data_IF_447033766746
#
_entry.id   IF_447033766746
#
_cell.length_a   1.000
_cell.length_b   1.000
_cell.length_c   1.000
_cell.angle_alpha   90.00
_cell.angle_beta   90.00
_cell.angle_gamma   90.00
#
_symmetry.space_group_name_H-M   'P 1'
#
loop_
_entity.id
_entity.type
_entity.pdbx_description
1 polymer ?
#
# COMPACT_ATOMS: atom_id res chain seq x y z
N UNK A 1 17.23 -16.36 -18.47
CA UNK A 1 16.52 -15.29 -18.45
C UNK A 1 16.67 -14.57 -17.22
N UNK A 2 16.12 -13.44 -17.25
CA UNK A 2 16.18 -12.43 -15.86
C UNK A 2 15.71 -13.03 -14.88
N UNK A 3 15.75 -12.92 -13.67
CA UNK A 3 15.40 -13.97 -12.72
C UNK A 3 14.65 -12.73 -11.52
N UNK A 4 13.62 -11.94 -11.01
CA UNK A 4 13.07 -11.47 -10.04
C UNK A 4 12.75 -12.07 -8.84
N UNK A 5 13.57 -12.21 -7.92
CA UNK A 5 13.72 -12.99 -6.58
C UNK A 5 12.99 -11.69 -5.71
N UNK A 6 11.95 -11.79 -4.65
CA UNK A 6 11.70 -11.31 -3.97
C UNK A 6 11.72 -11.67 -2.74
N UNK A 7 12.47 -11.00 -1.37
CA UNK A 7 12.04 -11.40 0.19
C UNK A 7 11.53 -10.95 0.82
N UNK A 8 10.80 -10.69 2.27
CA UNK A 8 10.33 -10.15 2.72
C UNK A 8 10.10 -10.71 4.05
N UNK A 9 10.20 -10.43 5.40
CA UNK A 9 10.06 -11.18 6.89
C UNK A 9 9.36 -10.06 7.46
N UNK A 10 8.80 -10.72 8.83
CA UNK A 10 8.52 -9.71 9.65
C UNK A 10 8.26 -10.96 10.69
N UNK A 11 8.71 -10.55 12.12
CA UNK A 11 8.15 -11.05 13.19
C UNK A 11 6.80 -11.35 13.85
N UNK A 12 5.95 -12.50 14.57
CA UNK A 12 4.64 -12.03 14.70
C UNK A 12 4.88 -13.46 15.97
N UNK A 13 4.19 -12.22 17.02
CA UNK A 13 3.89 -12.95 18.40
C UNK A 13 2.86 -13.40 18.43
N UNK A 14 3.28 -14.53 18.34
CA UNK A 14 1.76 -15.89 18.01
C UNK A 14 2.47 -16.98 17.76
N UNK A 15 1.94 -18.16 18.23
CA UNK A 15 2.22 -19.59 18.75
C UNK A 15 2.83 -20.13 17.23
N UNK A 16 3.84 -21.09 16.66
CA UNK A 16 4.12 -21.23 15.50
C UNK A 16 2.97 -22.28 14.97
N UNK A 17 2.12 -23.25 15.27
CA UNK A 17 1.00 -23.70 14.83
C UNK A 17 0.01 -22.83 14.44
N UNK A 18 -0.10 -22.01 15.19
CA UNK A 18 -1.25 -21.09 14.54
C UNK A 18 -1.45 -20.21 13.31
N UNK A 19 0.32 -19.67 13.13
CA UNK A 19 0.76 -18.81 12.49
C UNK A 19 0.79 -19.82 11.11
N UNK A 20 0.64 -21.00 10.87
CA UNK A 20 1.36 -22.00 10.07
C UNK A 20 -0.25 -22.17 9.56
N UNK A 21 -0.35 -22.48 10.04
CA UNK A 21 -2.33 -23.23 10.01
C UNK A 21 -3.60 -21.82 9.30
N UNK A 22 -2.88 -21.22 10.07
CA UNK A 22 -3.54 -19.22 9.08
C UNK A 22 -3.50 -19.11 7.89
N UNK A 23 -1.90 -19.20 7.60
CA UNK A 23 -1.27 -18.80 6.27
C UNK A 23 -1.53 -20.08 5.17
N UNK A 24 -1.56 -21.34 6.23
CA UNK A 24 -2.01 -22.71 4.70
C UNK A 24 -3.13 -22.46 4.22
N UNK A 25 -4.13 -21.95 5.20
CA UNK A 25 -5.83 -21.75 4.55
C UNK A 25 -6.18 -20.98 4.11
N UNK A 26 -6.06 -20.77 2.73
CA UNK A 26 -6.52 -20.08 1.79
C UNK A 26 -7.94 -19.25 1.82
N UNK A 27 -8.71 -19.68 3.26
CA UNK A 27 -10.07 -19.05 3.10
C UNK A 27 -9.62 -17.59 4.34
N UNK A 28 -8.51 -17.68 4.90
CA UNK A 28 -8.20 -16.64 5.62
C UNK A 28 -7.26 -15.99 4.97
N UNK A 29 -6.76 -15.77 3.57
CA UNK A 29 -6.14 -15.29 2.87
C UNK A 29 -6.50 -13.28 2.31
N UNK A 30 -8.00 -13.38 2.14
CA UNK A 30 -8.66 -12.14 1.91
C UNK A 30 -8.83 -11.42 2.98
N UNK A 31 -8.49 -11.60 4.44
CA UNK A 31 -7.85 -10.85 5.40
C UNK A 31 -6.76 -10.17 5.50
N UNK A 32 -6.17 -10.47 4.83
CA UNK A 32 -4.15 -9.77 4.90
C UNK A 32 -3.58 -9.62 3.51
N UNK A 33 -4.09 -10.52 2.58
CA UNK A 33 -3.62 -10.42 1.26
C UNK A 33 -3.95 -9.09 0.79
N UNK A 34 -2.33 -8.41 0.77
CA UNK A 34 -2.04 -7.00 -0.38
C UNK A 34 -2.79 -6.66 -1.50
N UNK A 35 -3.09 -7.96 -2.34
CA UNK A 35 -4.05 -7.88 -3.66
C UNK A 35 -5.48 -7.86 -3.23
N UNK A 36 -6.12 -9.06 -2.24
CA UNK A 36 -7.64 -8.90 -2.50
C UNK A 36 -7.99 -7.69 -1.92
N UNK A 37 -7.36 -7.17 -0.95
CA UNK A 37 -8.21 -6.39 -0.16
C UNK A 37 -7.65 -4.52 -1.18
N UNK A 38 -7.41 -4.71 -2.17
CA UNK A 38 -7.41 -3.69 -3.31
C UNK A 38 -8.98 -3.60 -4.29
N UNK A 39 -9.53 -4.91 -4.28
CA UNK A 39 -10.69 -5.46 -4.84
C UNK A 39 -11.34 -5.86 -4.42
N UNK A 40 -11.82 -5.41 -3.54
CA UNK A 40 -13.32 -6.30 -2.47
C UNK A 40 -14.24 -6.99 -3.16
N UNK A 41 -14.64 -6.95 -4.60
CA UNK A 41 -15.81 -7.40 -5.27
C UNK A 41 -14.97 -8.57 -6.27
N UNK A 42 -13.97 -9.02 -6.12
CA UNK A 42 -13.38 -9.71 -6.44
C UNK A 42 -13.56 -11.32 -6.00
N UNK A 43 -14.09 -12.34 -7.27
CA UNK A 43 -14.71 -13.48 -6.77
C UNK A 43 -13.12 -14.82 -6.85
N UNK A 44 -13.57 -15.16 -5.51
CA UNK A 44 -12.14 -16.23 -4.89
C UNK A 44 -13.18 -17.57 -4.80
N UNK A 45 -12.75 -18.89 -5.53
CA UNK A 45 -13.46 -19.73 -5.18
C UNK A 45 -11.98 -20.94 -4.67
N UNK A 46 -12.16 -22.09 -3.86
CA UNK A 46 -11.57 -22.70 -3.12
C UNK A 46 -11.53 -24.20 -3.70
N UNK A 47 -10.73 -25.07 -3.82
CA UNK A 47 -10.93 -26.16 -4.00
C UNK A 47 -11.24 -27.16 -2.33
N UNK A 48 -11.48 -28.05 -2.83
CA UNK A 48 -12.42 -28.94 -1.75
C UNK A 48 -11.25 -29.25 -0.86
N UNK A 49 -10.19 -29.80 -1.03
CA UNK A 49 -8.83 -29.87 -0.37
C UNK A 49 -8.48 -28.96 0.21
N UNK A 50 -8.13 -28.11 -0.10
CA UNK A 50 -8.09 -26.49 0.72
C UNK A 50 -6.75 -25.94 -0.12
N UNK A 51 -6.46 -26.73 -0.89
CA UNK A 51 -4.82 -26.49 -1.46
C UNK A 51 -4.57 -25.98 -2.68
N UNK A 52 -5.41 -25.32 -3.12
CA UNK A 52 -5.72 -24.40 -4.29
C UNK A 52 -7.03 -23.42 -3.65
N UNK A 53 -6.45 -22.07 -4.46
CA UNK A 53 -7.61 -21.07 -4.92
C UNK A 53 -7.34 -20.52 -5.62
N UNK A 54 -8.07 -19.74 -6.82
CA UNK A 54 -8.78 -19.15 -7.98
C UNK A 54 -9.05 -17.93 -7.26
N UNK A 55 -8.98 -16.94 -8.47
CA UNK A 55 -9.08 -15.36 -8.41
C UNK A 55 -9.84 -14.43 -9.82
N UNK A 56 -10.76 -14.06 -9.85
CA UNK A 56 -11.02 -13.59 -10.99
C UNK A 56 -11.45 -12.04 -10.19
N UNK A 57 -11.20 -10.79 -10.67
CA UNK A 57 -11.80 -9.60 -10.30
C UNK A 57 -11.49 -8.23 -11.41
N UNK A 58 -11.82 -7.17 -11.41
CA UNK A 58 -11.01 -6.16 -12.38
C UNK A 58 -10.27 -5.66 -12.13
N UNK A 59 -9.38 -5.74 -10.96
CA UNK A 59 -8.92 -4.87 -10.16
C UNK A 59 -7.37 -5.92 -10.10
N UNK A 60 -7.44 -6.76 -9.89
CA UNK A 60 -6.16 -7.97 -9.46
C UNK A 60 -6.31 -9.14 -9.92
N UNK A 61 -7.01 -8.84 -11.55
CA UNK A 61 -7.48 -9.74 -12.78
C UNK A 61 -7.69 -11.32 -12.55
N UNK A 62 -6.99 -12.05 -13.17
CA UNK A 62 -7.52 -13.78 -12.43
C UNK A 62 -6.02 -14.67 -12.77
N UNK A 63 -5.92 -15.29 -11.58
CA UNK A 63 -5.03 -16.08 -11.46
C UNK A 63 -5.71 -17.33 -10.32
N UNK A 64 -4.12 -17.96 -10.44
CA UNK A 64 -4.60 -19.59 -9.12
C UNK A 64 -3.65 -19.51 -8.41
N UNK A 65 -3.36 -19.71 -7.37
CA UNK A 65 -2.22 -20.37 -6.37
C UNK A 65 -2.51 -21.75 -6.07
N UNK A 66 -1.83 -22.44 -6.11
CA UNK A 66 -1.42 -24.21 -5.63
C UNK A 66 -0.20 -24.62 -4.49
N UNK A 67 -0.92 -25.19 -3.23
CA UNK A 67 0.18 -25.38 -2.69
C UNK A 67 0.78 -26.90 -3.36
N UNK A 68 2.45 -26.54 -3.60
CA UNK A 68 2.87 -27.44 -3.99
C UNK A 68 3.92 -28.91 -3.22
N UNK A 69 4.34 -28.52 -2.16
CA UNK A 69 4.36 -28.85 -1.26
C UNK A 69 4.26 -28.35 0.32
N UNK A 70 4.69 -29.21 1.65
CA UNK A 70 4.63 -28.62 2.61
C UNK A 70 5.63 -29.02 3.60
N UNK A 71 6.53 -28.41 4.34
CA UNK A 71 7.39 -29.17 5.55
C UNK A 71 6.92 -28.66 7.10
N UNK A 72 5.56 -29.35 7.09
CA UNK A 72 4.99 -28.20 8.69
C UNK A 72 5.60 -28.65 9.78
N UNK A 73 5.91 -27.53 10.53
CA UNK A 73 5.29 -26.49 10.64
C UNK A 73 6.04 -25.08 9.97
N UNK A 74 6.96 -25.47 9.13
CA UNK A 74 8.22 -24.80 8.69
C UNK A 74 8.26 -24.08 7.70
N UNK A 75 7.72 -24.63 6.75
CA UNK A 75 7.69 -23.98 4.91
C UNK A 75 6.18 -24.87 4.00
N UNK A 76 6.01 -23.90 3.52
CA UNK A 76 4.44 -24.16 2.57
C UNK A 76 5.25 -23.12 1.25
N UNK A 77 5.54 -24.67 0.74
CA UNK A 77 5.85 -23.89 -1.12
C UNK A 77 4.62 -23.87 -2.05
N UNK A 78 4.29 -22.88 -2.99
CA UNK A 78 3.11 -22.67 -3.71
C UNK A 78 3.85 -22.27 -5.06
N UNK A 79 2.61 -23.05 -5.90
CA UNK A 79 2.96 -22.52 -7.56
C UNK A 79 1.71 -21.78 -7.42
N UNK A 80 2.56 -20.17 -8.32
CA UNK A 80 1.18 -18.95 -8.25
C UNK A 80 1.07 -18.64 -9.92
N UNK A 81 0.23 -18.33 -10.17
CA UNK A 81 -0.34 -18.60 -11.81
C UNK A 81 -1.17 -17.66 -11.85
N UNK A 82 -0.51 -16.41 -12.81
CA UNK A 82 -1.22 -15.04 -13.60
C UNK A 82 -2.23 -15.77 -15.35
N UNK A 83 -3.39 -15.76 -14.71
CA UNK A 83 -3.76 -16.34 -15.87
C UNK A 83 -4.23 -14.74 -17.01
N UNK A 84 -4.76 -13.75 -16.61
CA UNK A 84 -4.42 -12.24 -17.18
C UNK A 84 -3.56 -11.64 -17.06
N UNK A 85 -3.24 -10.66 -17.61
CA UNK A 85 -3.43 -10.67 -19.20
C UNK A 85 -2.72 -11.80 -19.68
N UNK A 86 -1.48 -12.61 -19.44
CA UNK A 86 -0.74 -12.96 -20.00
C UNK A 86 -0.46 -14.12 -18.82
N UNK A 87 -0.47 -15.72 -19.47
CA UNK A 87 0.08 -16.92 -18.73
C UNK A 87 1.23 -16.82 -18.23
N UNK A 88 1.39 -16.68 -16.77
CA UNK A 88 2.76 -16.58 -16.52
C UNK A 88 2.48 -17.06 -14.94
N UNK A 89 4.18 -17.82 -14.65
CA UNK A 89 3.79 -18.39 -13.42
C UNK A 89 5.20 -18.48 -12.50
N UNK A 90 4.75 -18.36 -11.22
CA UNK A 90 6.09 -17.90 -10.11
C UNK A 90 6.38 -18.49 -8.96
N UNK A 91 7.28 -19.26 -8.49
CA UNK A 91 7.39 -19.75 -7.40
C UNK A 91 7.48 -19.00 -6.31
N UNK A 92 6.54 -19.52 -5.19
CA UNK A 92 6.62 -18.29 -4.10
C UNK A 92 6.23 -19.42 -2.90
N UNK A 93 7.22 -19.23 -1.65
CA UNK A 93 7.39 -19.85 -0.38
C UNK A 93 6.93 -19.05 0.88
N UNK A 94 6.19 -19.61 1.76
CA UNK A 94 6.48 -18.85 3.10
C UNK A 94 7.01 -19.90 3.87
N UNK A 95 8.28 -19.39 4.24
CA UNK A 95 9.20 -20.04 5.53
C UNK A 95 8.67 -19.41 7.19
N UNK A 96 8.82 -20.35 8.30
CA UNK A 96 8.10 -19.88 9.48
C UNK A 96 9.57 -20.44 10.35
N UNK A 97 9.80 -19.60 11.01
CA UNK A 97 10.91 -19.91 12.28
C UNK A 97 10.84 -18.99 13.60
N UNK A 98 11.71 -19.71 14.49
CA UNK A 98 11.73 -19.05 16.27
C UNK A 98 12.75 -18.02 15.61
N UNK A 99 12.27 -16.35 16.34
CA UNK A 99 13.33 -15.62 16.08
C UNK A 99 12.85 -14.68 17.41
N UNK A 100 13.56 -14.26 18.16
CA UNK A 100 13.53 -13.29 19.19
C UNK A 100 12.35 -13.37 19.97
N UNK A 101 11.57 -14.33 20.15
CA UNK A 101 10.57 -14.80 21.08
C UNK A 101 9.31 -14.66 20.17
N UNK A 102 9.21 -14.49 18.97
CA UNK A 102 8.45 -14.97 17.83
C UNK A 102 8.41 -15.95 17.02
N UNK A 103 8.19 -15.30 16.54
CA UNK A 103 7.83 -16.35 14.67
C UNK A 103 7.98 -15.42 13.63
N UNK A 104 9.12 -15.61 13.18
CA UNK A 104 9.37 -15.27 11.62
C UNK A 104 8.92 -15.63 10.50
N UNK A 105 7.93 -14.82 9.79
CA UNK A 105 7.18 -15.09 8.55
C UNK A 105 7.88 -14.41 7.28
N UNK A 106 8.59 -15.62 6.53
CA UNK A 106 9.38 -15.12 5.64
C UNK A 106 8.80 -15.48 4.34
N UNK A 107 8.49 -14.00 3.22
CA UNK A 107 7.26 -14.79 2.31
C UNK A 107 8.63 -14.14 1.02
N UNK A 108 8.24 -15.19 0.00
CA UNK A 108 9.67 -15.59 -1.12
C UNK A 108 8.81 -15.35 -2.11
N UNK A 109 9.41 -14.94 -3.29
CA UNK A 109 9.07 -14.82 -4.73
C UNK A 109 10.19 -15.40 -5.52
N UNK A 110 10.32 -16.23 -6.45
CA UNK A 110 11.20 -16.11 -7.63
C UNK A 110 10.46 -16.37 -8.78
N UNK A 111 10.40 -15.69 -9.91
CA UNK A 111 9.96 -15.61 -11.41
C UNK A 111 11.19 -15.07 -12.32
N UNK A 112 11.09 -15.63 -13.39
CA UNK A 112 11.67 -15.32 -14.83
C UNK A 112 10.89 -14.35 -15.83
N UNK A 113 11.58 -13.36 -15.82
CA UNK A 113 11.38 -12.19 -16.71
C UNK A 113 11.65 -12.66 -18.28
N UNK A 114 10.60 -12.46 -19.21
CA UNK A 114 11.38 -12.30 -20.91
C UNK A 114 12.68 -11.59 -20.82
N UNK A 115 13.75 -11.56 -21.73
CA UNK A 115 14.58 -10.89 -21.66
C UNK A 115 14.47 -9.52 -22.11
N UNK A 116 13.45 -8.99 -23.02
CA UNK A 116 13.31 -7.80 -23.36
C UNK A 116 12.59 -6.94 -21.82
N UNK A 117 12.13 -7.90 -20.78
CA UNK A 117 11.63 -7.25 -19.84
C UNK A 117 13.11 -6.66 -19.12
N UNK A 118 14.29 -7.13 -18.58
CA UNK A 118 15.20 -6.90 -18.01
C UNK A 118 15.10 -5.77 -17.37
N UNK A 119 15.00 -4.80 -18.23
CA UNK A 119 15.24 -3.20 -17.46
C UNK A 119 14.08 -3.22 -16.44
N UNK A 120 12.94 -3.54 -16.02
CA UNK A 120 11.87 -3.62 -15.63
C UNK A 120 11.86 -4.74 -14.28
N UNK A 121 13.13 -5.25 -14.13
CA UNK A 121 13.52 -6.23 -12.93
C UNK A 121 13.53 -4.99 -11.66
N UNK A 122 14.33 -4.26 -11.89
CA UNK A 122 14.67 -3.24 -10.39
C UNK A 122 13.01 -2.78 -9.73
N UNK A 123 12.17 -2.02 -11.12
CA UNK A 123 10.89 -1.66 -10.21
C UNK A 123 10.28 -2.81 -10.12
N UNK A 124 9.89 -3.97 -10.72
CA UNK A 124 9.37 -5.27 -10.26
C UNK A 124 9.58 -5.71 -8.97
N UNK A 125 10.77 -5.78 -8.57
CA UNK A 125 11.08 -6.07 -7.47
C UNK A 125 10.79 -5.42 -6.03
N UNK A 126 11.19 -4.06 -6.32
CA UNK A 126 10.60 -2.84 -5.34
C UNK A 126 9.03 -3.19 -5.47
N UNK A 127 8.12 -3.07 -5.99
CA UNK A 127 6.83 -2.87 -6.00
C UNK A 127 6.38 -4.28 -5.34
N UNK A 128 6.73 -5.89 -5.74
CA UNK A 128 6.28 -6.70 -5.49
C UNK A 128 6.91 -6.70 -3.57
N UNK A 129 7.79 -6.24 -3.34
CA UNK A 129 8.48 -6.05 -2.37
C UNK A 129 7.54 -5.20 -1.38
N UNK A 130 6.97 -4.30 -1.90
CA UNK A 130 5.75 -3.51 -0.92
C UNK A 130 4.61 -3.81 -0.84
N UNK A 131 4.25 -4.51 -2.00
CA UNK A 131 3.40 -5.48 -1.55
C UNK A 131 3.15 -6.70 -0.65
N UNK A 132 4.67 -7.28 -0.77
CA UNK A 132 4.49 -8.36 0.48
C UNK A 132 5.25 -7.88 2.07
N UNK A 133 5.57 -6.37 2.16
CA UNK A 133 5.58 -6.00 3.14
C UNK A 133 4.29 -5.28 4.19
N UNK A 134 3.07 -4.60 2.96
CA UNK A 134 1.97 -4.83 3.10
C UNK A 134 1.48 -6.08 3.90
N UNK A 135 1.11 -6.38 3.06
CA UNK A 135 0.38 -7.99 3.10
C UNK A 135 1.27 -8.83 4.44
N UNK A 136 1.99 -8.83 4.88
CA UNK A 136 2.92 -9.21 6.27
C UNK A 136 2.82 -8.34 7.14
N UNK A 137 2.38 -7.06 7.31
CA UNK A 137 2.18 -5.56 8.34
C UNK A 137 0.37 -6.49 8.75
N UNK A 138 -0.13 -6.76 7.87
CA UNK A 138 -1.58 -7.74 8.08
C UNK A 138 -1.77 -8.40 8.45
N UNK A 139 -1.01 -8.91 8.19
CA UNK A 139 -0.94 -10.87 8.51
C UNK A 139 -0.91 -10.81 10.19
N UNK A 140 0.81 -10.04 10.82
CA UNK A 140 0.95 -9.75 11.98
C UNK A 140 -0.53 -9.20 12.92
N UNK A 141 -0.54 -8.03 12.66
CA UNK A 141 -1.89 -7.25 12.99
C UNK A 141 -2.99 -8.24 13.27
N UNK A 142 -3.23 -8.75 12.41
CA UNK A 142 -4.28 -9.81 12.78
C UNK A 142 -4.75 -11.29 13.09
N UNK A 143 -3.08 -11.74 13.26
CA UNK A 143 -2.52 -12.75 14.19
C UNK A 143 -3.08 -11.97 15.44
N UNK A 144 -2.01 -11.04 16.03
CA UNK A 144 -1.83 -10.89 17.08
C UNK A 144 -2.88 -10.03 17.99
N UNK A 145 -3.59 -9.18 17.13
CA UNK A 145 -5.09 -8.27 18.05
C UNK A 145 -6.12 -8.99 17.51
N UNK A 146 -6.34 -9.61 16.19
CA UNK A 146 -7.97 -10.37 15.52
C UNK A 146 -8.22 -9.46 14.82
N UNK A 147 -7.92 -8.54 13.86
CA UNK A 147 -8.20 -7.74 12.98
C UNK A 147 -6.59 -7.12 12.08
N UNK A 148 -7.03 -7.11 11.19
CA UNK A 148 -5.74 -6.17 10.06
C UNK A 148 -6.08 -4.66 9.89
N UNK A 149 -6.62 -4.09 10.73
CA UNK A 149 -6.94 -2.62 11.07
C UNK A 149 -6.96 -2.04 9.65
N UNK A 150 -7.08 -2.42 8.34
CA UNK A 150 -7.21 -1.97 6.96
C UNK A 150 -8.91 -1.75 6.55
N UNK A 151 -9.35 -0.86 6.20
CA UNK A 151 -10.43 -1.33 5.18
C UNK A 151 -10.66 -0.19 4.23
N UNK A 152 -10.99 -0.19 3.00
CA UNK A 152 -11.05 0.93 1.73
C UNK A 152 -12.03 0.60 1.53
N UNK A 153 -13.01 1.73 1.04
CA UNK A 153 -14.33 1.92 0.18
C UNK A 153 -14.03 2.92 -0.85
N UNK A 154 -14.94 2.82 -2.24
CA UNK A 154 -14.90 3.76 -3.25
C UNK A 154 -16.09 4.05 -3.56
N UNK A 155 -16.18 5.14 -2.75
CA UNK A 155 -16.99 5.71 -3.15
C UNK A 155 -17.81 6.28 -4.58
N UNK A 156 -16.73 6.41 -5.28
CA UNK A 156 -16.57 6.79 -6.75
C UNK A 156 -15.67 8.27 -7.30
N UNK A 157 -16.58 8.78 -8.47
CA UNK A 157 -16.07 10.04 -8.94
C UNK A 157 -16.68 11.15 -8.00
N UNK A 158 -16.00 12.22 -7.65
CA UNK A 158 -16.11 13.43 -6.97
C UNK A 158 -15.74 14.54 -7.28
N UNK A 159 -16.79 15.19 -7.37
CA UNK A 159 -15.93 16.75 -7.55
C UNK A 159 -14.71 17.67 -6.73
N UNK A 160 -14.02 18.17 -6.45
CA UNK A 160 -13.22 18.36 -5.81
C UNK A 160 -12.57 19.96 -5.73
N UNK A 161 -13.40 21.01 -4.74
CA UNK A 161 -12.96 21.95 -5.47
C UNK A 161 -11.52 22.85 -5.14
N UNK A 162 -11.29 23.85 -5.77
CA UNK A 162 -10.34 24.75 -5.67
C UNK A 162 -9.66 24.96 -4.09
N UNK A 163 -8.05 24.40 -3.76
CA UNK A 163 -8.11 25.21 -2.20
C UNK A 163 -7.23 25.60 -2.07
N UNK A 164 -6.61 26.35 -1.62
CA UNK A 164 -5.67 27.27 -1.25
C UNK A 164 -4.79 26.82 -0.10
N UNK A 165 -3.98 26.91 0.13
CA UNK A 165 -2.77 26.07 1.37
C UNK A 165 -1.25 26.79 1.23
N UNK A 166 -1.13 27.00 2.53
CA UNK A 166 -0.22 27.00 3.08
C UNK A 166 0.40 25.62 3.64
N UNK A 167 1.83 25.64 3.02
CA UNK A 167 2.18 23.89 3.75
C UNK A 167 4.21 24.16 3.71
N UNK A 168 4.58 22.83 3.86
CA UNK A 168 5.87 22.71 3.77
C UNK A 168 6.45 21.55 2.68
N UNK A 169 7.24 22.07 1.54
CA UNK A 169 7.57 20.92 0.25
C UNK A 169 9.02 20.21 1.25
N UNK A 170 8.68 19.46 1.14
CA UNK A 170 9.84 18.20 1.60
C UNK A 170 10.24 17.11 0.62
N UNK A 171 11.04 16.21 1.06
CA UNK A 171 11.85 15.02 0.54
C UNK A 171 12.41 14.17 1.01
N UNK A 172 11.93 13.14 1.51
CA UNK A 172 12.18 12.06 2.37
C UNK A 172 12.36 10.89 1.52
N UNK A 173 13.50 9.49 2.03
CA UNK A 173 13.38 8.54 1.92
C UNK A 173 11.95 7.40 1.89
N UNK A 174 11.47 6.41 1.77
CA UNK A 174 9.95 5.95 1.86
C UNK A 174 9.95 5.35 3.15
N UNK A 175 11.57 4.74 3.80
CA UNK A 175 11.67 4.27 5.08
C UNK A 175 11.44 5.07 6.09
N UNK A 176 11.94 6.66 6.04
CA UNK A 176 11.60 7.67 6.78
C UNK A 176 10.33 9.05 6.51
N UNK A 177 9.78 8.43 5.66
CA UNK A 177 8.93 9.32 4.98
C UNK A 177 7.81 9.56 6.69
N UNK A 178 7.45 8.76 6.97
CA UNK A 178 6.09 9.16 8.42
C UNK A 178 6.79 9.75 9.50
N UNK A 179 8.24 9.91 10.07
CA UNK A 179 8.89 11.16 10.43
C UNK A 179 8.87 11.88 10.52
N UNK A 180 9.37 12.25 8.74
CA UNK A 180 9.22 13.73 8.02
C UNK A 180 7.93 14.20 7.78
N UNK A 181 6.73 13.70 8.01
CA UNK A 181 5.57 13.93 7.64
C UNK A 181 5.43 14.44 9.29
N UNK A 182 5.15 13.83 9.85
CA UNK A 182 5.11 14.18 11.58
C UNK A 182 5.70 15.08 11.89
N UNK A 183 6.98 15.58 11.51
CA UNK A 183 7.98 16.76 12.05
C UNK A 183 7.05 17.88 11.07
N UNK A 184 6.83 17.85 9.70
CA UNK A 184 5.99 18.36 9.29
C UNK A 184 4.86 19.10 9.06
N UNK A 185 4.11 18.18 10.00
CA UNK A 185 2.50 18.13 10.48
C UNK A 185 2.83 18.94 11.99
N UNK A 186 3.89 18.99 12.71
CA UNK A 186 3.56 19.70 14.16
C UNK A 186 4.20 20.64 13.95
N UNK A 187 5.52 21.26 12.83
CA UNK A 187 5.92 22.74 12.65
C UNK A 187 4.82 23.28 11.92
N UNK A 188 4.14 22.90 10.31
CA UNK A 188 2.94 24.17 10.07
C UNK A 188 1.52 24.06 11.15
N UNK A 189 1.03 23.25 12.44
CA UNK A 189 0.04 23.28 13.38
C UNK A 189 0.60 24.09 14.31
N UNK A 190 1.90 23.90 14.51
CA UNK A 190 2.49 25.26 16.07
C UNK A 190 3.09 26.51 15.10
N UNK A 191 2.81 26.58 13.72
CA UNK A 191 3.14 27.99 12.98
C UNK A 191 1.68 28.55 12.90
N UNK A 192 0.58 27.85 12.11
CA UNK A 192 -0.77 28.04 12.56
C UNK A 192 -1.20 28.77 13.92
N UNK A 193 -1.04 27.75 14.68
CA UNK A 193 -1.38 28.20 16.25
C UNK A 193 -0.86 29.68 16.20
N UNK A 194 0.32 29.78 16.33
CA UNK A 194 1.38 30.84 16.80
C UNK A 194 0.62 32.14 16.18
N UNK A 195 0.05 31.95 14.96
CA UNK A 195 -0.25 32.86 13.68
C UNK A 195 -2.01 33.29 13.69
N UNK A 196 -2.43 32.71 14.86
CA UNK A 196 -4.03 32.87 14.61
C UNK A 196 -4.47 32.47 12.96
N UNK A 197 -4.22 31.41 12.02
CA UNK A 197 -4.23 31.44 10.70
C UNK A 197 -5.39 30.64 11.00
N UNK A 198 -6.60 31.38 9.90
CA UNK A 198 -7.81 30.33 10.05
C UNK A 198 -7.76 29.68 8.76
N UNK A 199 -8.07 28.22 9.02
CA UNK A 199 -8.02 27.01 8.12
C UNK A 199 -9.80 26.47 7.99
N UNK A 200 -9.66 26.54 6.14
CA UNK A 200 -10.55 25.93 5.66
C UNK A 200 -10.96 24.56 5.65
N UNK A 201 -10.15 24.00 6.87
CA UNK A 201 -10.77 22.48 6.33
C UNK A 201 -9.55 21.37 6.87
N UNK A 202 -9.44 20.06 6.58
CA UNK A 202 -8.45 19.43 6.89
C UNK A 202 -7.00 19.29 6.28
N UNK A 203 -5.53 18.91 6.98
CA UNK A 203 -4.66 18.84 6.31
C UNK A 203 -4.54 17.66 5.10
N UNK A 204 -3.68 17.79 4.04
CA UNK A 204 -3.59 17.07 2.99
C UNK A 204 -2.02 16.80 2.17
N UNK A 205 -2.11 16.07 2.26
CA UNK A 205 -0.58 15.85 1.01
C UNK A 205 -0.67 15.52 -0.49
N UNK A 206 -0.25 16.37 -0.97
CA UNK A 206 0.16 16.16 -2.77
C UNK A 206 1.68 15.68 -2.53
N UNK A 207 2.06 14.55 -3.77
CA UNK A 207 2.97 13.68 -3.99
C UNK A 207 3.48 14.37 -5.62
N UNK A 208 4.51 14.58 -5.79
CA UNK A 208 5.22 15.76 -6.82
C UNK A 208 6.15 14.38 -6.93
N UNK A 209 6.71 13.62 -6.34
CA UNK A 209 7.34 12.37 -6.84
C UNK A 209 7.62 11.25 -5.99
N UNK A 210 7.29 10.05 -6.81
CA UNK A 210 7.11 8.76 -5.70
C UNK A 210 8.33 7.75 -6.68
N UNK A 211 9.17 7.58 -6.05
CA UNK A 211 10.05 6.72 -6.98
C UNK A 211 10.79 5.33 -6.49
N UNK A 212 10.32 4.52 -6.60
CA UNK A 212 10.22 3.02 -5.47
C UNK A 212 11.19 2.06 -5.72
N UNK A 213 11.94 2.45 -6.87
CA UNK A 213 13.46 2.01 -7.59
C UNK A 213 14.78 2.61 -6.14
N UNK A 214 14.71 4.12 -6.19
CA UNK A 214 15.18 4.56 -5.60
C UNK A 214 14.78 4.72 -3.89
N UNK A 215 13.67 4.48 -3.42
CA UNK A 215 12.86 4.30 -2.53
C UNK A 215 13.20 5.52 -1.90
N UNK A 216 12.32 6.48 -2.62
CA UNK A 216 12.34 8.08 -2.52
C UNK A 216 10.69 8.97 -2.72
N UNK A 217 10.60 9.72 -2.06
CA UNK A 217 9.49 10.56 -2.36
C UNK A 217 10.14 12.29 -1.79
N UNK A 218 8.78 13.18 -2.74
CA UNK A 218 8.64 14.44 -2.88
C UNK A 218 7.09 15.11 -2.62
N UNK A 219 7.02 15.15 -1.79
CA UNK A 219 5.61 15.80 -1.32
C UNK A 219 5.43 17.58 -0.45
N UNK A 220 4.13 17.51 -0.75
CA UNK A 220 3.82 19.04 -0.01
C UNK A 220 3.07 18.55 0.99
N UNK A 221 3.06 18.87 2.30
CA UNK A 221 1.89 18.25 3.74
C UNK A 221 1.20 20.12 3.49
N UNK A 222 0.14 20.20 2.97
CA UNK A 222 -0.68 21.17 3.11
C UNK A 222 -1.67 21.49 3.96
N UNK A 223 -1.91 22.80 4.90
CA UNK A 223 -3.29 23.04 5.89
C UNK A 223 -3.74 24.15 4.98
N UNK A 224 -5.62 23.78 4.73
CA UNK A 224 -5.88 24.56 3.56
C UNK A 224 -6.55 26.16 4.38
N UNK A 225 -6.41 26.92 3.56
CA UNK A 225 -6.62 28.49 3.83
C UNK A 225 -7.81 28.88 3.66
N UNK A 226 -8.59 29.20 4.33
CA UNK A 226 -9.85 30.49 4.19
C UNK A 226 -9.46 31.56 3.63
N UNK A 227 -8.23 32.02 3.58
CA UNK A 227 -8.21 33.50 2.92
C UNK A 227 -6.59 33.11 2.60
N UNK A 228 -6.14 33.99 1.48
CA UNK A 228 -4.55 34.14 0.89
C UNK A 228 -3.73 34.96 2.65
N UNK A 229 -2.46 34.65 2.46
CA UNK A 229 -1.47 34.87 3.52
C UNK A 229 -0.87 36.41 2.74
N UNK A 230 -0.57 37.20 3.47
CA UNK A 230 0.27 38.24 2.90
C UNK A 230 1.65 38.19 2.79
N UNK A 231 2.29 37.07 3.97
CA UNK A 231 3.69 36.84 4.09
C UNK A 231 3.26 35.31 4.34
N UNK A 232 4.62 34.66 4.28
CA UNK A 232 5.19 33.81 4.98
C UNK A 232 6.71 33.40 5.17
N UNK A 233 7.09 33.06 6.30
CA UNK A 233 8.36 32.71 7.27
C UNK A 233 8.88 31.57 5.60
N UNK A 234 10.33 31.89 6.35
CA UNK A 234 11.55 30.92 5.54
C UNK A 234 10.96 29.61 5.76
N UNK A 235 10.73 28.54 4.29
CA UNK A 235 10.54 27.91 4.21
C UNK A 235 9.13 26.77 4.19
N UNK A 236 8.37 28.01 4.14
CA UNK A 236 7.06 27.43 4.09
C UNK A 236 6.57 28.05 2.71
N UNK A 237 5.67 27.12 1.74
CA UNK A 237 5.15 27.61 0.40
C UNK A 237 3.95 27.59 0.67
N UNK A 238 3.37 29.22 -0.08
CA UNK A 238 1.61 29.03 -0.61
C UNK A 238 1.06 28.30 -1.99
N UNK A 239 0.38 27.73 -1.81
CA UNK A 239 -0.47 26.99 -3.79
C UNK A 239 -1.10 26.96 -3.63
N UNK A 240 -2.20 26.60 -4.42
CA UNK A 240 -3.55 26.42 -4.56
C UNK A 240 -3.54 24.82 -5.30
N UNK A 241 -4.34 23.96 -4.54
CA UNK A 241 -4.53 22.22 -4.98
C UNK A 241 -5.75 22.78 -6.16
N UNK A 242 -5.50 22.22 -7.23
CA UNK A 242 -6.28 23.19 -8.38
C UNK A 242 -7.86 22.31 -8.32
N UNK A 243 -9.09 22.71 -8.39
CA UNK A 243 -10.16 22.39 -8.80
C UNK A 243 -9.72 20.66 -9.60
N UNK A 244 -10.85 19.70 -9.14
CA UNK A 244 -10.15 18.49 -10.46
C UNK A 244 -11.59 17.45 -9.92
N UNK A 245 -11.73 16.85 -10.87
CA UNK A 245 -12.44 15.64 -10.51
C UNK A 245 -11.68 14.13 -10.05
N UNK A 246 -11.78 13.97 -8.88
CA UNK A 246 -11.11 12.83 -7.90
C UNK A 246 -11.64 11.64 -8.05
N UNK A 247 -10.91 10.57 -8.36
CA UNK A 247 -11.53 9.06 -7.79
C UNK A 247 -10.90 8.69 -5.86
N UNK A 248 -12.09 9.06 -5.33
CA UNK A 248 -10.97 8.30 -3.94
C UNK A 248 -11.17 7.29 -3.80
N UNK A 249 -10.43 6.91 -2.87
CA UNK A 249 -10.32 6.05 -2.26
C UNK A 249 -10.16 6.01 -0.74
N UNK A 250 -11.07 5.88 0.35
CA UNK A 250 -11.34 5.98 1.49
C UNK A 250 -10.47 4.60 2.09
N UNK A 251 -9.44 5.54 3.31
CA UNK A 251 -8.62 4.21 3.66
C UNK A 251 -9.19 4.61 5.15
N UNK A 252 -9.78 3.61 6.20
CA UNK A 252 -10.12 3.61 7.62
C UNK A 252 -9.35 2.52 8.13
N UNK A 253 -8.56 3.09 9.19
CA UNK A 253 -7.33 2.27 10.16
C UNK A 253 -6.39 2.50 10.33
N UNK A 254 -5.08 2.12 10.84
CA UNK A 254 -3.86 2.54 10.71
C UNK A 254 -3.37 3.27 9.71
N UNK A 255 -2.63 3.89 9.67
CA UNK A 255 -1.32 5.25 8.91
C UNK A 255 -0.78 4.01 8.56
N UNK A 256 0.15 2.92 8.72
CA UNK A 256 1.11 2.04 8.37
C UNK A 256 0.14 1.14 7.44
N UNK A 257 -1.02 1.28 7.23
CA UNK A 257 -1.51 0.32 5.96
C UNK A 257 -2.26 1.10 4.90
N UNK A 258 -1.71 2.57 4.81
CA UNK A 258 -2.28 3.39 3.46
C UNK A 258 -1.67 3.10 2.20
N UNK A 259 -0.77 2.50 2.20
CA UNK A 259 -0.05 1.71 1.01
C UNK A 259 -1.06 0.81 0.50
N UNK A 260 -2.57 0.45 1.32
CA UNK A 260 -3.13 -0.56 0.33
C UNK A 260 -3.80 0.59 -0.91
N UNK A 261 -4.65 2.08 0.03
CA UNK A 261 -5.45 3.00 -0.53
C UNK A 261 -4.65 3.07 -2.08
N UNK A 262 -2.82 3.52 -1.86
CA UNK A 262 -1.99 3.98 -3.09
C UNK A 262 -2.40 2.82 -3.82
N UNK A 263 -2.01 1.12 -3.70
CA UNK A 263 -2.01 0.44 -4.57
C UNK A 263 -2.55 -0.08 -4.88
N UNK A 264 -4.22 0.14 -4.65
CA UNK A 264 -5.77 0.40 -5.27
C UNK A 264 -6.07 1.45 -5.93
N UNK A 265 -5.51 1.86 -5.93
CA UNK A 265 -5.00 3.56 -6.88
C UNK A 265 -4.84 3.02 -8.30
N UNK A 266 -3.61 2.38 -8.30
CA UNK A 266 -2.24 2.62 -8.93
C UNK A 266 -2.89 1.65 -9.66
N UNK A 267 -4.03 -0.01 -9.16
CA UNK A 267 -3.72 -1.25 -9.98
C UNK A 267 -5.02 -0.64 -10.79
N UNK A 268 -6.34 0.57 -10.08
CA UNK A 268 -7.63 0.69 -10.96
C UNK A 268 -6.96 1.52 -12.06
N UNK A 269 -6.37 2.82 -11.63
CA UNK A 269 -5.80 3.66 -13.02
C UNK A 269 -5.15 2.51 -14.31
N UNK A 270 -4.25 1.78 -14.20
CA UNK A 270 -3.75 0.63 -14.67
C UNK A 270 -4.97 -0.23 -15.55
N UNK A 271 -5.81 -0.63 -14.99
CA UNK A 271 -7.11 -1.17 -15.75
C UNK A 271 -7.56 -0.26 -16.02
N UNK A 272 -7.63 0.48 -16.15
CA UNK A 272 -8.84 1.64 -16.57
C UNK A 272 -9.83 1.76 -15.99
N UNK A 273 -10.30 2.15 -14.95
CA UNK A 273 -11.48 1.82 -14.35
C UNK A 273 -11.19 3.51 -14.38
N UNK A 274 -10.54 4.36 -13.94
CA UNK A 274 -10.30 5.78 -13.67
C UNK A 274 -8.97 6.09 -14.96
N UNK A 275 -8.75 7.53 -15.30
CA UNK A 275 -7.56 7.89 -15.80
C UNK A 275 -6.81 9.13 -15.06
N UNK A 276 -5.56 9.06 -14.60
CA UNK A 276 -5.18 9.46 -13.55
C UNK A 276 -4.79 10.98 -14.53
N UNK A 277 -4.86 12.18 -14.02
CA UNK A 277 -4.47 13.43 -14.32
C UNK A 277 -2.77 13.46 -14.61
N UNK A 278 -2.45 13.86 -16.04
CA UNK A 278 -1.07 14.15 -16.31
C UNK A 278 -0.62 15.78 -15.76
N UNK A 279 -1.44 16.65 -14.88
CA UNK A 279 -0.69 17.96 -14.51
C UNK A 279 -1.22 18.00 -13.27
N UNK A 280 -1.89 17.19 -12.57
CA UNK A 280 -2.34 17.08 -10.84
C UNK A 280 -2.06 16.32 -10.29
N UNK A 281 -1.15 16.46 -9.61
CA UNK A 281 -0.25 15.73 -8.36
C UNK A 281 -1.78 14.72 -7.61
N UNK A 282 -1.44 13.48 -6.96
CA UNK A 282 -2.01 12.89 -6.67
C UNK A 282 -1.95 13.45 -5.16
N UNK A 283 -3.00 13.29 -4.20
CA UNK A 283 -2.79 13.87 -3.21
C UNK A 283 -3.65 12.59 -1.99
N UNK A 284 -3.72 13.06 -0.69
CA UNK A 284 -4.37 12.51 0.59
C UNK A 284 -5.22 13.34 0.96
N UNK A 285 -6.20 13.06 2.15
CA UNK A 285 -7.11 14.42 2.99
C UNK A 285 -7.17 13.22 3.74
N UNK A 286 -6.28 14.06 4.90
CA UNK A 286 -6.72 13.49 6.58
C UNK A 286 -7.93 13.68 7.23
N UNK A 287 -9.11 13.00 6.81
CA UNK A 287 -10.17 13.40 7.36
C UNK A 287 -10.14 13.40 9.23
N UNK A 288 -9.71 12.27 9.28
CA UNK A 288 -9.42 12.48 10.62
C UNK A 288 -7.88 12.44 11.24
N UNK A 289 -7.59 13.53 11.71
CA UNK A 289 -6.24 13.84 12.62
C UNK A 289 -6.32 13.22 14.01
N UNK A 290 -5.76 12.01 14.45
CA UNK A 290 -5.59 11.93 15.55
C UNK A 290 -4.23 12.58 16.06
N UNK A 291 -4.76 13.51 17.03
CA UNK A 291 -3.56 14.45 17.56
C UNK A 291 -2.93 13.34 18.53
#
# INVERSE_FOLDING_TARGET
MPKVSVRKSIVIDAPLEKVYEFVRNFKEWPAWSPWLITDPECKVSYADDGGQYTWEGDVVVAGEMSILSEEKPNEIVYQLTFLKPFKSQAGVAMNFALKGGGIEVAWSMDSKLPFFLFFMRPMMTAIIGMDYERGLRMLKELLETGSAGSKLEFPGEEAMPAQDYVGLRSAASIAEMGEAMEYDMKKLHDWVAANEVELAGTPFTIYHQWNPTKATTEYTLGFPLGKPLDSLPDGFVAGERPACRAFPIKHTGSYCHLGNAWSSGINRARNKVFRQSKTIAPFEIYENSSA
#
